data_IF_784966662317
#
_entry.id   IF_784966662317
#
_cell.length_a   1.000
_cell.length_b   1.000
_cell.length_c   1.000
_cell.angle_alpha   90.00
_cell.angle_beta   90.00
_cell.angle_gamma   90.00
#
_symmetry.space_group_name_H-M   'P 1'
#
loop_
_entity.id
_entity.type
_entity.pdbx_description
1 polymer ?
#
# COMPACT_ATOMS: atom_id res chain seq x y z
N UNK A 1 -0.52 17.58 -16.18
CA UNK A 1 1.06 17.26 -16.43
C UNK A 1 2.01 17.72 -15.40
N UNK A 2 1.88 16.71 -14.41
CA UNK A 2 2.61 17.21 -13.15
C UNK A 2 4.54 16.82 -13.60
N UNK A 3 4.83 18.05 -13.80
CA UNK A 3 6.54 17.64 -14.02
C UNK A 3 7.32 17.27 -12.86
N UNK A 4 7.89 15.91 -13.08
CA UNK A 4 8.89 15.29 -12.25
C UNK A 4 9.70 16.20 -12.19
N UNK A 5 9.90 16.74 -11.12
CA UNK A 5 11.58 17.43 -10.97
C UNK A 5 12.30 16.91 -10.76
N UNK A 6 13.27 16.58 -11.84
CA UNK A 6 14.49 15.91 -11.64
C UNK A 6 15.78 16.32 -10.41
N UNK A 7 16.11 15.35 -9.56
CA UNK A 7 17.03 15.93 -8.35
C UNK A 7 18.04 16.66 -9.26
N UNK A 8 18.35 17.93 -8.86
CA UNK A 8 19.55 18.83 -9.31
C UNK A 8 20.42 18.55 -7.98
N UNK A 9 21.50 18.14 -8.36
CA UNK A 9 22.69 17.48 -7.22
C UNK A 9 22.97 18.73 -6.34
N UNK A 10 22.37 18.34 -5.39
CA UNK A 10 22.18 19.26 -4.37
C UNK A 10 21.92 18.93 -3.04
N UNK A 11 21.95 18.58 -1.92
CA UNK A 11 21.48 18.36 -0.27
C UNK A 11 19.84 18.64 -0.77
N UNK A 12 19.06 17.96 -0.75
CA UNK A 12 17.56 17.57 0.54
C UNK A 12 17.03 18.74 0.86
N UNK A 13 16.31 19.47 -0.06
CA UNK A 13 15.58 21.15 0.92
C UNK A 13 14.22 20.17 1.52
N UNK A 14 14.65 19.92 3.09
CA UNK A 14 13.91 19.34 4.07
C UNK A 14 13.27 20.25 4.19
N UNK A 15 13.03 21.89 4.27
CA UNK A 15 11.52 22.90 4.86
C UNK A 15 10.69 22.90 3.45
N UNK A 16 11.81 22.76 2.16
CA UNK A 16 10.47 22.64 1.12
C UNK A 16 9.53 21.39 1.31
N UNK A 17 10.61 20.14 1.57
CA UNK A 17 9.23 18.90 1.98
C UNK A 17 8.47 18.87 2.83
N UNK A 18 9.02 19.43 4.15
CA UNK A 18 8.57 19.66 5.08
C UNK A 18 7.10 20.65 5.07
N UNK A 19 7.19 21.73 4.46
CA UNK A 19 5.90 22.45 4.07
C UNK A 19 5.22 22.12 2.92
N UNK A 20 5.31 20.35 2.59
CA UNK A 20 4.36 19.75 1.66
C UNK A 20 3.41 19.30 2.99
N UNK A 21 3.58 19.17 4.11
CA UNK A 21 2.62 18.56 5.12
C UNK A 21 2.18 19.43 6.39
N UNK A 22 0.92 19.97 5.58
CA UNK A 22 0.40 20.68 6.50
C UNK A 22 0.63 20.85 8.04
N UNK A 23 0.16 19.67 8.63
CA UNK A 23 0.64 19.34 10.35
C UNK A 23 1.74 19.55 10.99
N UNK A 24 3.07 19.58 10.29
CA UNK A 24 4.18 19.99 10.47
C UNK A 24 4.56 21.50 10.86
N UNK A 25 3.56 22.18 10.02
CA UNK A 25 3.41 23.87 10.81
C UNK A 25 2.80 24.30 12.06
N UNK A 26 2.30 23.05 12.81
CA UNK A 26 1.72 23.35 14.26
C UNK A 26 2.82 23.34 15.19
N UNK A 27 2.04 24.60 16.11
CA UNK A 27 2.89 24.08 17.47
C UNK A 27 2.21 23.35 18.43
N UNK A 28 3.20 22.74 19.19
CA UNK A 28 2.96 22.23 20.06
C UNK A 28 3.35 22.62 21.81
N UNK A 29 3.02 21.41 22.92
CA UNK A 29 3.62 22.31 24.22
C UNK A 29 4.31 23.54 24.21
N UNK A 30 3.81 24.63 25.08
CA UNK A 30 5.01 25.49 25.21
C UNK A 30 5.23 26.23 24.17
N UNK A 31 4.46 26.70 23.07
CA UNK A 31 4.68 26.70 22.32
C UNK A 31 6.22 26.25 20.80
N UNK A 32 6.58 25.30 21.16
CA UNK A 32 7.04 24.87 20.60
C UNK A 32 6.83 24.28 19.19
N UNK A 33 8.04 24.04 18.12
CA UNK A 33 7.62 23.40 16.92
C UNK A 33 7.42 22.09 16.87
N UNK A 34 6.49 21.22 15.96
CA UNK A 34 6.59 19.89 15.97
C UNK A 34 7.73 19.48 15.14
N UNK A 35 8.13 18.54 15.79
CA UNK A 35 8.93 17.41 16.12
C UNK A 35 8.76 15.91 15.74
N UNK A 36 8.04 15.54 14.40
CA UNK A 36 7.33 13.93 14.18
C UNK A 36 8.57 13.32 13.89
N UNK A 37 8.70 12.33 14.53
CA UNK A 37 9.73 11.08 14.82
C UNK A 37 9.14 9.87 14.31
N UNK A 38 7.76 9.42 14.46
CA UNK A 38 7.00 8.11 15.04
C UNK A 38 6.36 7.92 13.53
N UNK A 39 7.29 8.21 12.66
CA UNK A 39 6.90 7.71 10.68
C UNK A 39 6.55 6.06 10.55
N UNK A 40 6.60 5.37 12.02
CA UNK A 40 6.47 3.94 11.92
C UNK A 40 5.19 3.42 12.52
N UNK A 41 4.42 4.21 13.49
CA UNK A 41 3.52 3.81 13.21
C UNK A 41 2.86 4.21 12.98
N UNK A 42 2.63 5.65 12.41
CA UNK A 42 2.02 6.34 11.32
C UNK A 42 2.60 7.44 10.58
N UNK A 43 2.53 7.61 9.06
CA UNK A 43 3.36 8.54 8.40
C UNK A 43 2.05 9.76 8.24
N UNK A 44 2.43 11.10 8.36
CA UNK A 44 2.07 12.10 8.68
C UNK A 44 1.33 12.26 6.69
N UNK A 45 0.70 13.25 6.20
CA UNK A 45 -0.01 13.18 4.86
C UNK A 45 0.59 14.79 4.00
N UNK A 46 1.21 13.96 2.86
CA UNK A 46 1.27 15.60 2.34
C UNK A 46 0.01 16.20 1.99
N UNK A 47 -0.12 17.13 1.85
CA UNK A 47 -1.48 18.51 0.80
C UNK A 47 -1.69 17.37 0.01
N UNK A 48 -0.86 16.87 -1.32
CA UNK A 48 -1.46 16.16 -2.30
C UNK A 48 -2.00 14.41 -2.31
N UNK A 49 -2.23 14.24 -1.12
CA UNK A 49 -2.43 13.17 -0.42
C UNK A 49 -4.08 13.14 -0.08
N UNK A 50 -4.07 14.49 0.95
CA UNK A 50 -4.99 15.05 1.71
C UNK A 50 -6.40 15.38 0.34
N UNK A 51 -6.02 16.06 -0.48
CA UNK A 51 -6.19 16.74 -1.69
C UNK A 51 -6.57 15.54 -3.04
N UNK A 52 -6.00 14.47 -2.87
CA UNK A 52 -6.42 13.54 -3.70
C UNK A 52 -7.83 12.73 -2.98
N UNK A 53 -7.73 12.53 -1.33
CA UNK A 53 -8.46 11.90 -0.91
C UNK A 53 -9.78 12.43 -0.53
N UNK A 54 -10.03 13.77 -0.58
CA UNK A 54 -11.17 15.01 -0.26
C UNK A 54 -11.65 15.19 -1.79
N UNK A 55 -11.08 14.96 -3.11
CA UNK A 55 -11.06 15.31 -4.40
C UNK A 55 -11.76 13.66 -4.81
N UNK A 56 -11.59 12.55 -4.07
CA UNK A 56 -12.48 11.57 -4.40
C UNK A 56 -13.69 11.38 -3.96
N UNK A 57 -13.86 11.52 -2.50
CA UNK A 57 -14.90 11.86 -1.90
C UNK A 57 -15.92 12.97 -2.19
N UNK A 58 -15.41 13.77 -2.79
CA UNK A 58 -16.15 14.68 -3.52
C UNK A 58 -16.74 14.65 -4.68
N UNK A 59 -15.95 13.70 -5.51
CA UNK A 59 -16.24 14.15 -6.97
C UNK A 59 -17.10 12.95 -7.68
N UNK A 60 -16.05 11.71 -6.55
CA UNK A 60 -15.79 10.65 -7.45
C UNK A 60 -16.20 9.59 -6.54
N UNK A 61 -16.66 9.80 -5.76
CA UNK A 61 -17.29 8.69 -4.88
C UNK A 61 -18.25 7.07 -4.98
N UNK A 62 -17.78 6.62 -5.95
CA UNK A 62 -18.69 4.92 -6.16
C UNK A 62 -17.97 4.10 -6.26
N UNK A 63 -18.68 3.27 -6.22
CA UNK A 63 -18.07 1.28 -6.07
C UNK A 63 -17.63 1.02 -7.49
N UNK A 64 -16.02 1.13 -7.10
CA UNK A 64 -15.15 0.73 -7.80
C UNK A 64 -15.15 -0.91 -8.39
N UNK A 65 -15.45 -0.88 -9.74
CA UNK A 65 -15.73 -2.32 -10.40
C UNK A 65 -17.04 -2.84 -10.57
N UNK A 66 -18.28 -2.38 -10.13
CA UNK A 66 -19.47 -2.26 -9.47
C UNK A 66 -20.42 -1.66 -9.74
N UNK A 67 -19.55 -0.31 -10.86
CA UNK A 67 -21.18 0.41 -11.71
C UNK A 67 -21.17 0.41 -12.78
N UNK A 68 -22.31 0.52 -13.70
CA UNK A 68 -22.39 1.03 -15.18
C UNK A 68 -23.11 2.30 -15.28
N UNK A 69 -22.29 3.51 -13.96
CA UNK A 69 -22.75 4.83 -14.96
C UNK A 69 -21.30 5.40 -14.13
N UNK A 70 -21.19 6.87 -14.89
CA UNK A 70 -20.36 7.66 -15.36
C UNK A 70 -19.37 7.79 -13.77
N UNK A 71 -20.00 8.08 -12.76
CA UNK A 71 -19.03 7.75 -11.19
C UNK A 71 -17.96 6.95 -10.99
N UNK A 72 -18.61 5.47 -11.39
CA UNK A 72 -18.00 4.13 -10.92
C UNK A 72 -17.14 4.18 -11.96
N UNK A 73 -17.17 4.23 -13.25
CA UNK A 73 -16.41 4.46 -14.32
C UNK A 73 -15.12 5.25 -13.86
N UNK A 74 -15.20 6.35 -13.57
CA UNK A 74 -13.78 7.45 -12.65
C UNK A 74 -13.75 6.51 -11.64
N UNK A 75 -14.17 6.62 -10.32
CA UNK A 75 -13.79 5.88 -9.45
C UNK A 75 -13.04 4.42 -10.06
N UNK A 76 -13.05 3.67 -10.95
CA UNK A 76 -12.60 2.46 -11.74
C UNK A 76 -10.94 2.97 -11.99
N UNK A 77 -11.29 4.01 -12.92
CA UNK A 77 -10.22 4.20 -13.45
C UNK A 77 -8.84 4.43 -12.50
N UNK A 78 -9.78 5.78 -11.58
CA UNK A 78 -8.62 6.53 -10.65
C UNK A 78 -8.31 5.61 -10.03
N UNK A 79 -8.83 4.34 -9.38
CA UNK A 79 -8.07 3.02 -8.73
C UNK A 79 -7.32 2.27 -9.50
N UNK A 80 -7.54 1.58 -10.90
CA UNK A 80 -6.30 0.96 -11.53
C UNK A 80 -5.04 1.68 -11.97
N UNK A 81 -5.53 3.14 -12.07
CA UNK A 81 -4.19 4.20 -12.55
C UNK A 81 -3.71 4.26 -11.13
N UNK A 82 -4.15 3.97 -10.27
CA UNK A 82 -2.81 4.07 -9.05
C UNK A 82 -2.26 2.54 -8.60
N UNK A 83 -2.89 1.36 -9.15
CA UNK A 83 -1.99 0.19 -9.58
C UNK A 83 -1.46 0.14 -10.04
N UNK A 84 -1.10 0.78 -11.27
CA UNK A 84 -0.45 0.84 -12.75
C UNK A 84 0.84 1.41 -11.81
N UNK A 85 0.36 2.44 -11.46
CA UNK A 85 1.75 3.58 -10.88
C UNK A 85 2.35 2.52 -9.68
N UNK A 86 2.01 2.36 -8.63
CA UNK A 86 2.02 1.43 -7.48
C UNK A 86 3.25 0.26 -7.86
N UNK A 87 2.34 -0.26 -9.18
CA UNK A 87 3.37 -1.81 -9.93
C UNK A 87 4.52 -1.58 -10.47
N UNK A 88 4.25 -0.29 -11.01
CA UNK A 88 5.61 0.20 -11.80
C UNK A 88 6.95 0.80 -11.11
N UNK A 89 6.59 1.20 -9.62
CA UNK A 89 7.49 1.86 -9.02
C UNK A 89 7.76 0.64 -8.02
N UNK A 90 7.68 -0.54 -7.78
CA UNK A 90 8.05 -1.76 -7.35
C UNK A 90 8.60 -2.81 -8.16
N UNK A 91 8.27 -3.10 -9.90
CA UNK A 91 8.91 -3.45 -10.70
C UNK A 91 8.20 -4.94 -11.17
N UNK A 92 6.69 -4.42 -10.40
CA UNK A 92 5.55 -5.60 -10.48
C UNK A 92 4.99 -5.28 -11.96
N UNK A 93 3.84 -6.49 -12.11
CA UNK A 93 2.79 -6.61 -12.98
C UNK A 93 1.77 -5.64 -12.16
N UNK A 94 0.63 -5.08 -12.73
CA UNK A 94 -0.73 -4.47 -11.93
C UNK A 94 -1.31 -5.94 -11.71
N UNK A 95 -1.52 -6.52 -12.32
CA UNK A 95 -2.20 -8.07 -11.17
C UNK A 95 -0.96 -8.87 -10.46
N UNK A 96 -0.27 -8.58 -10.11
CA UNK A 96 0.65 -8.79 -8.73
C UNK A 96 0.31 -8.14 -7.85
N UNK A 97 0.06 -7.52 -7.82
CA UNK A 97 -0.43 -6.14 -7.02
C UNK A 97 -1.52 -6.22 -6.02
N UNK A 98 -1.50 -6.56 -4.85
CA UNK A 98 -2.61 -6.50 -4.03
C UNK A 98 -3.14 -5.58 -2.68
N UNK A 99 -3.76 -4.51 -2.65
CA UNK A 99 -3.96 -3.66 -1.93
C UNK A 99 -4.57 -4.23 -0.51
N UNK A 100 -4.06 -3.90 0.44
CA UNK A 100 -4.78 -4.88 1.55
C UNK A 100 -4.62 -3.06 2.96
N UNK A 101 -4.97 -3.64 4.06
CA UNK A 101 -5.71 -2.82 4.70
C UNK A 101 -4.23 -2.17 5.78
N UNK A 102 -3.56 -2.97 5.90
CA UNK A 102 -1.78 -2.64 6.70
C UNK A 102 -1.01 -4.51 6.52
N UNK A 103 0.30 -4.20 6.75
CA UNK A 103 1.13 -5.28 7.15
C UNK A 103 0.15 -6.57 7.62
N UNK A 104 -0.28 -6.39 8.44
CA UNK A 104 -0.92 -7.91 9.10
C UNK A 104 -1.74 -8.45 8.24
N UNK A 105 -2.85 -7.95 7.17
CA UNK A 105 -3.73 -8.48 6.53
C UNK A 105 -2.89 -8.91 5.37
N UNK A 106 -1.85 -8.00 5.04
CA UNK A 106 -0.80 -8.84 3.96
C UNK A 106 -0.11 -10.09 4.15
N UNK A 107 0.35 -10.10 5.36
CA UNK A 107 1.17 -11.35 5.70
C UNK A 107 -0.03 -12.54 5.84
N UNK A 108 -0.99 -12.32 6.77
CA UNK A 108 -2.27 -13.17 6.91
C UNK A 108 -2.41 -13.83 5.33
N UNK A 109 -2.91 -12.95 4.35
CA UNK A 109 -3.12 -13.39 3.00
C UNK A 109 -1.89 -14.31 2.75
N UNK A 110 -0.26 -14.05 3.04
CA UNK A 110 0.11 -15.35 2.29
C UNK A 110 0.42 -16.19 3.61
N UNK A 111 0.27 -16.32 4.47
CA UNK A 111 -0.09 -17.27 5.31
C UNK A 111 -1.48 -18.10 4.61
N UNK A 112 -2.61 -17.43 4.41
CA UNK A 112 -3.66 -18.18 4.18
C UNK A 112 -3.29 -18.98 2.82
N UNK A 113 -2.47 -18.54 1.84
CA UNK A 113 -2.29 -18.98 0.63
C UNK A 113 -1.65 -20.10 0.45
N UNK A 114 -0.81 -20.17 1.81
CA UNK A 114 -0.09 -21.37 2.22
C UNK A 114 -0.64 -22.70 2.18
N UNK A 115 -1.87 -22.48 3.35
CA UNK A 115 -2.51 -23.18 4.03
C UNK A 115 -3.56 -23.54 2.97
N UNK A 116 -4.28 -22.78 2.53
CA UNK A 116 -5.33 -22.94 1.70
C UNK A 116 -5.01 -24.35 0.26
N UNK A 117 -3.55 -24.00 0.30
CA UNK A 117 -2.95 -24.92 -0.93
C UNK A 117 -2.76 -26.06 -0.58
N UNK A 118 -1.98 -26.35 1.27
CA UNK A 118 -1.62 -27.15 1.78
C UNK A 118 -2.99 -28.27 1.81
N UNK A 119 -3.51 -27.51 2.20
CA UNK A 119 -5.55 -28.21 2.41
C UNK A 119 -5.72 -28.94 1.36
N UNK A 120 -5.59 -28.21 0.02
CA UNK A 120 -6.50 -28.41 -0.82
C UNK A 120 -5.68 -29.51 -1.45
N UNK A 121 -5.01 -29.54 -1.55
CA UNK A 121 -3.40 -30.95 -2.12
C UNK A 121 -3.57 -32.06 -1.14
N UNK A 122 -4.26 -31.90 0.19
CA UNK A 122 -4.89 -33.41 0.92
C UNK A 122 -5.94 -33.86 0.58
N UNK A 123 -7.08 -32.70 0.39
CA UNK A 123 -8.39 -33.26 0.12
C UNK A 123 -8.82 -33.14 -1.27
N UNK A 124 -8.09 -33.06 -2.19
CA UNK A 124 -8.87 -32.46 -3.82
C UNK A 124 -7.88 -32.64 -4.32
N UNK A 125 -7.87 -33.53 -5.82
CA UNK A 125 -6.73 -33.66 -6.55
C UNK A 125 -6.44 -32.53 -7.64
N UNK A 126 -7.61 -31.64 -7.56
CA UNK A 126 -7.59 -30.21 -8.45
C UNK A 126 -7.33 -29.24 -7.85
N UNK A 127 -5.86 -28.61 -8.15
CA UNK A 127 -5.12 -27.16 -7.64
C UNK A 127 -5.38 -26.67 -8.94
N UNK A 128 -5.46 -25.14 -8.89
CA UNK A 128 -5.60 -24.00 -9.51
C UNK A 128 -3.80 -24.29 -10.10
N UNK A 129 -3.58 -24.13 -11.70
CA UNK A 129 -2.73 -23.89 -11.83
C UNK A 129 -1.37 -23.18 -11.33
N UNK A 130 -0.34 -23.92 -10.72
CA UNK A 130 1.07 -23.11 -10.21
C UNK A 130 0.87 -22.77 -8.44
N UNK A 131 -0.25 -23.55 -8.19
CA UNK A 131 -0.84 -23.78 -6.35
C UNK A 131 0.11 -24.60 -6.07
N UNK A 132 0.78 -25.67 -6.73
CA UNK A 132 1.74 -26.64 -5.90
C UNK A 132 2.74 -26.20 -5.26
N UNK A 133 3.38 -24.84 -5.68
CA UNK A 133 4.59 -24.26 -5.46
C UNK A 133 4.61 -23.96 -3.91
N UNK A 134 3.15 -23.47 -3.78
CA UNK A 134 2.12 -23.33 -2.25
C UNK A 134 2.12 -24.10 -1.58
N UNK A 135 2.12 -25.29 -1.46
CA UNK A 135 2.07 -26.49 -0.40
C UNK A 135 3.46 -26.86 0.21
N UNK A 136 2.90 -26.76 1.92
CA UNK A 136 4.07 -26.79 2.33
C UNK A 136 4.10 -28.19 2.90
N UNK A 137 5.07 -28.77 2.60
CA UNK A 137 5.35 -30.38 3.17
C UNK A 137 6.53 -30.17 4.47
N UNK A 138 6.59 -31.67 4.85
CA UNK A 138 7.32 -31.65 6.29
C UNK A 138 9.13 -31.40 5.90
N UNK A 139 9.46 -30.66 6.84
CA UNK A 139 10.95 -30.04 6.68
C UNK A 139 10.88 -29.35 5.59
N UNK A 140 10.34 -28.36 5.32
CA UNK A 140 10.45 -26.94 4.86
C UNK A 140 9.83 -26.05 5.91
N UNK A 141 10.87 -25.13 6.09
CA UNK A 141 11.53 -23.65 7.08
C UNK A 141 11.14 -22.26 6.68
N UNK A 142 10.38 -21.91 6.91
CA UNK A 142 10.20 -20.25 7.07
C UNK A 142 10.93 -19.25 8.41
N UNK A 143 11.99 -18.92 7.47
CA UNK A 143 12.95 -17.96 7.97
C UNK A 143 12.35 -16.53 8.62
N UNK A 144 12.33 -16.14 9.96
CA UNK A 144 12.32 -14.50 10.26
C UNK A 144 13.72 -14.24 10.97
N UNK A 145 13.55 -13.36 11.28
CA UNK A 145 14.68 -12.46 12.05
C UNK A 145 13.56 -12.34 13.82
N UNK A 146 14.91 -12.20 14.44
CA UNK A 146 14.36 -11.34 15.99
C UNK A 146 13.66 -10.27 15.93
N UNK A 147 14.20 -9.57 15.21
CA UNK A 147 14.00 -8.29 14.99
C UNK A 147 12.47 -7.36 14.55
N UNK A 148 11.65 -8.52 13.89
CA UNK A 148 10.38 -8.70 13.32
C UNK A 148 9.56 -7.71 14.25
N UNK A 149 8.51 -7.00 13.85
CA UNK A 149 6.87 -6.27 14.20
C UNK A 149 6.07 -7.52 14.70
N UNK A 150 5.61 -7.81 16.46
CA UNK A 150 4.88 -9.26 16.67
C UNK A 150 4.14 -9.63 15.70
N UNK A 151 3.58 -8.42 14.50
CA UNK A 151 2.07 -8.88 13.85
C UNK A 151 2.96 -9.93 12.29
N UNK A 152 4.27 -10.35 12.75
CA UNK A 152 5.21 -11.40 11.50
C UNK A 152 4.89 -13.09 12.31
#
# INVERSE_FOLDING_TARGET
MTTLHTPVSGLLDVEAVAADFPILSRTVRGGNRLVYLDSGATSQKPTAVLDAERGFYTRHNAAVHRGAHLLAEEATDAYEHARLRIAELIGAQPRELVFTKNATEALNLVSYTFSNATAKAQFSSALPDGAERFILKPGDEVVVTEMEHHAN
#
